data_IF_699065365282
#
_entry.id   IF_699065365282
#
_cell.length_a   1.000
_cell.length_b   1.000
_cell.length_c   1.000
_cell.angle_alpha   90.00
_cell.angle_beta   90.00
_cell.angle_gamma   90.00
#
_symmetry.space_group_name_H-M   'P 1'
#
loop_
_entity.id
_entity.type
_entity.pdbx_description
1 polymer ?
#
# COMPACT_ATOMS: atom_id res chain seq x y z
N UNK A 1 35.41 -5.09 3.36
CA UNK A 1 34.64 -5.73 4.32
C UNK A 1 33.10 -6.11 3.36
N UNK A 2 32.94 -6.94 2.70
CA UNK A 2 31.54 -6.93 2.20
C UNK A 2 30.56 -7.46 2.76
N UNK A 3 29.39 -6.94 3.63
CA UNK A 3 28.60 -7.43 4.46
C UNK A 3 27.35 -8.53 3.41
N UNK A 4 28.08 -9.67 3.89
CA UNK A 4 26.50 -10.35 3.12
C UNK A 4 25.22 -10.56 3.96
N UNK A 5 24.49 -9.70 3.13
CA UNK A 5 23.45 -9.85 2.86
C UNK A 5 22.65 -11.43 3.39
N UNK A 6 22.08 -12.09 4.58
CA UNK A 6 21.17 -13.19 4.61
C UNK A 6 20.57 -13.60 3.43
N UNK A 7 20.84 -14.79 2.69
CA UNK A 7 20.19 -14.94 1.15
C UNK A 7 18.60 -15.72 1.48
N UNK A 8 18.45 -15.23 2.95
CA UNK A 8 16.47 -16.13 3.21
C UNK A 8 15.74 -15.02 2.79
N UNK A 9 16.10 -13.64 2.49
CA UNK A 9 15.02 -12.77 3.04
C UNK A 9 14.38 -12.44 0.65
N UNK A 10 14.78 -13.40 0.34
CA UNK A 10 14.63 -12.86 -0.99
C UNK A 10 13.24 -13.56 -1.42
N UNK A 11 12.73 -14.35 -1.16
CA UNK A 11 11.47 -15.12 -1.47
C UNK A 11 9.82 -14.38 -0.67
N UNK A 12 10.42 -13.52 0.28
CA UNK A 12 9.45 -12.51 0.67
C UNK A 12 8.64 -11.54 0.31
N UNK A 13 7.63 -11.34 0.23
CA UNK A 13 6.72 -10.27 -0.06
C UNK A 13 7.66 -9.05 -0.26
N UNK A 14 7.50 -8.24 -0.94
CA UNK A 14 8.20 -6.89 -0.29
C UNK A 14 6.88 -5.93 0.06
N UNK A 15 7.55 -4.71 0.84
CA UNK A 15 6.28 -4.31 1.44
C UNK A 15 5.51 -3.32 0.47
N UNK A 16 6.04 -2.93 -0.28
CA UNK A 16 5.02 -2.27 -1.86
C UNK A 16 4.20 -2.99 -2.33
N UNK A 17 4.85 -4.39 -2.54
CA UNK A 17 4.11 -5.47 -3.07
C UNK A 17 2.40 -5.80 -2.38
N UNK A 18 2.43 -5.73 -0.62
CA UNK A 18 1.06 -6.05 -0.49
C UNK A 18 0.77 -4.88 -0.21
N UNK A 19 1.16 -3.03 -0.37
CA UNK A 19 0.34 -2.35 -0.52
C UNK A 19 -0.68 -1.96 -1.76
N UNK A 20 0.14 -2.57 -2.95
CA UNK A 20 -0.42 -2.76 -4.12
C UNK A 20 -1.61 -3.55 -4.07
N UNK A 21 -1.56 -4.60 -3.53
CA UNK A 21 -2.45 -5.42 -3.44
C UNK A 21 -4.23 -4.77 -2.68
N UNK A 22 -4.30 -3.70 -1.66
CA UNK A 22 -5.15 -2.93 -1.07
C UNK A 22 -5.19 -2.28 -1.95
N UNK A 23 -4.43 -1.64 -3.45
CA UNK A 23 -4.73 -0.03 -4.16
C UNK A 23 -5.66 -0.38 -5.20
N UNK A 24 -6.22 0.34 -5.25
CA UNK A 24 -7.13 0.60 -6.05
C UNK A 24 -6.82 0.81 -7.53
N UNK A 25 -6.76 0.15 -8.95
CA UNK A 25 -6.13 0.02 -10.19
C UNK A 25 -7.28 1.68 -10.75
N UNK A 26 -7.67 1.46 -10.44
CA UNK A 26 -8.69 3.04 -11.49
C UNK A 26 -8.35 4.26 -10.63
N UNK A 27 -8.52 4.29 -9.21
CA UNK A 27 -8.00 5.59 -8.69
C UNK A 27 -6.89 5.80 -8.03
N UNK A 28 -5.86 5.00 -7.55
CA UNK A 28 -4.68 4.34 -7.59
C UNK A 28 -4.48 4.68 -5.88
N UNK A 29 -5.97 4.90 -4.89
CA UNK A 29 -5.48 5.02 -3.87
C UNK A 29 -6.32 3.45 -3.63
N UNK A 30 -6.21 3.42 -1.87
CA UNK A 30 -6.26 1.97 -1.25
C UNK A 30 -8.28 1.88 -1.56
N UNK A 31 -8.43 0.92 -1.73
CA UNK A 31 -9.26 0.46 -2.12
C UNK A 31 -10.44 0.35 -0.91
N UNK A 32 -11.43 1.28 -1.52
CA UNK A 32 -13.09 1.18 -0.77
C UNK A 32 -14.56 0.55 -1.00
N UNK A 33 -14.48 0.04 -0.60
CA UNK A 33 -16.14 -1.37 -0.86
C UNK A 33 -15.49 -1.84 -1.76
N UNK A 34 -14.23 -2.68 -1.93
CA UNK A 34 -14.17 -3.44 -3.01
C UNK A 34 -15.13 -4.16 -3.75
N UNK A 35 -15.45 -4.56 -5.28
CA UNK A 35 -16.37 -4.71 -5.95
C UNK A 35 -15.14 -5.95 -7.21
N UNK A 36 -16.11 -7.35 -6.88
CA UNK A 36 -15.13 -8.17 -8.08
C UNK A 36 -16.07 -7.81 -9.09
N UNK A 37 -15.70 -7.21 -10.04
CA UNK A 37 -16.49 -7.31 -11.45
C UNK A 37 -16.46 -8.29 -12.54
N UNK A 38 -17.73 -8.96 -13.52
CA UNK A 38 -18.21 -10.28 -13.63
C UNK A 38 -16.59 -10.66 -14.49
N UNK A 39 -15.78 -9.82 -15.25
CA UNK A 39 -14.19 -10.29 -15.69
C UNK A 39 -13.12 -10.43 -14.76
N UNK A 40 -13.39 -10.54 -13.60
CA UNK A 40 -12.61 -11.39 -12.64
C UNK A 40 -11.95 -9.97 -11.61
N UNK A 41 -11.69 -8.76 -12.63
CA UNK A 41 -10.72 -7.61 -11.48
C UNK A 41 -11.72 -7.04 -10.68
N UNK A 42 -11.13 -6.37 -10.48
CA UNK A 42 -11.65 -5.95 -8.80
C UNK A 42 -10.96 -4.21 -8.89
N UNK A 43 -12.11 -3.90 -8.13
CA UNK A 43 -11.88 -2.02 -7.97
C UNK A 43 -12.79 -1.44 -6.82
N UNK A 44 -12.78 -0.32 -6.64
CA UNK A 44 -13.79 0.46 -5.78
C UNK A 44 -15.20 0.31 -6.12
N UNK A 45 -16.30 -0.14 -5.55
CA UNK A 45 -17.63 0.35 -6.10
C UNK A 45 -17.84 1.66 -6.90
N UNK A 46 -17.33 2.55 -6.20
CA UNK A 46 -17.45 4.15 -6.86
C UNK A 46 -16.52 4.23 -8.19
N UNK A 47 -15.25 3.20 -8.23
CA UNK A 47 -14.69 2.93 -9.68
C UNK A 47 -15.37 2.77 -10.86
N UNK A 48 -16.61 1.60 -10.41
CA UNK A 48 -17.05 1.23 -11.35
C UNK A 48 -17.57 1.78 -12.44
N UNK A 49 -17.78 1.67 -13.97
CA UNK A 49 -18.55 1.88 -15.18
C UNK A 49 -19.41 0.93 -15.41
N UNK A 50 -20.52 1.41 -15.50
CA UNK A 50 -21.67 0.98 -15.72
C UNK A 50 -21.72 0.17 -17.15
N UNK A 51 -21.10 1.14 -18.05
CA UNK A 51 -21.40 1.29 -19.67
C UNK A 51 -20.14 -0.15 -20.21
N UNK A 52 -19.02 -0.11 -19.74
CA UNK A 52 -17.39 -0.63 -20.36
C UNK A 52 -16.88 -0.82 -19.18
N UNK A 53 -16.32 -2.10 -19.34
CA UNK A 53 -15.26 -2.47 -18.33
C UNK A 53 -14.26 -1.90 -18.30
N UNK A 54 -13.32 -1.22 -18.14
CA UNK A 54 -11.98 -0.33 -17.74
C UNK A 54 -10.69 -1.63 -18.02
N UNK A 55 -11.13 -2.57 -17.71
CA UNK A 55 -10.22 -3.69 -17.60
C UNK A 55 -9.82 -4.63 -19.03
N UNK A 56 -10.84 -5.29 -18.97
CA UNK A 56 -11.02 -6.16 -20.30
C UNK A 56 -11.63 -5.49 -21.71
N UNK A 57 -12.43 -4.03 -21.68
CA UNK A 57 -13.03 -3.79 -23.03
C UNK A 57 -14.29 -4.34 -23.68
N UNK A 58 -15.16 -4.79 -22.18
CA UNK A 58 -15.84 -5.22 -22.60
C UNK A 58 -17.58 -5.20 -21.62
N UNK A 59 -18.76 -5.27 -22.19
CA UNK A 59 -19.95 -4.89 -21.50
C UNK A 59 -20.45 -5.76 -20.97
N UNK A 60 -20.42 -5.70 -19.50
CA UNK A 60 -21.29 -7.15 -18.86
C UNK A 60 -22.70 -6.69 -18.43
N UNK A 61 -23.47 -8.02 -18.79
CA UNK A 61 -24.94 -7.57 -18.25
C UNK A 61 -24.74 -8.54 -16.70
N UNK A 62 -24.25 -8.81 -16.11
CA UNK A 62 -24.39 -9.49 -14.52
C UNK A 62 -23.82 -8.02 -14.03
N UNK A 63 -24.33 -8.01 -12.70
CA UNK A 63 -23.65 -7.15 -11.81
C UNK A 63 -22.35 -7.31 -10.94
N UNK A 64 -21.69 -6.55 -10.77
CA UNK A 64 -20.57 -6.76 -9.94
C UNK A 64 -21.57 -7.05 -8.70
N UNK A 65 -20.60 -7.38 -7.49
CA UNK A 65 -20.62 -8.20 -5.90
C UNK A 65 -19.52 -7.73 -5.26
N UNK A 66 -20.15 -7.43 -4.34
CA UNK A 66 -19.37 -6.69 -3.11
C UNK A 66 -17.85 -7.83 -2.83
N UNK A 67 -17.15 -7.76 -2.97
CA UNK A 67 -15.55 -9.08 -2.55
C UNK A 67 -15.59 -8.77 -1.08
N UNK A 68 -16.34 -9.28 -0.16
CA UNK A 68 -16.00 -10.07 1.36
C UNK A 68 -14.71 -9.85 1.35
N UNK A 69 -13.88 -11.03 0.95
CA UNK A 69 -12.77 -11.13 0.90
C UNK A 69 -11.53 -9.98 0.98
N UNK A 70 -11.40 -9.31 0.10
CA UNK A 70 -10.83 -8.34 0.03
C UNK A 70 -10.53 -7.59 0.85
N UNK A 71 -12.43 -7.11 1.26
CA UNK A 71 -12.66 -6.46 2.54
C UNK A 71 -12.11 -6.62 3.71
N UNK A 72 -12.85 -7.80 3.70
CA UNK A 72 -11.68 -8.57 5.52
C UNK A 72 -10.29 -8.14 5.68
N UNK A 73 -9.34 -8.55 4.27
CA UNK A 73 -8.41 -8.68 4.45
C UNK A 73 -7.96 -6.94 4.25
N UNK A 74 -8.45 -5.95 4.00
CA UNK A 74 -7.70 -4.51 3.62
C UNK A 74 -8.32 -4.26 5.40
N UNK A 75 -9.51 -4.35 5.94
CA UNK A 75 -9.95 -4.43 7.38
C UNK A 75 -9.05 -4.32 8.48
N UNK A 76 -8.49 -6.02 8.54
CA UNK A 76 -7.26 -6.59 9.43
C UNK A 76 -6.49 -6.36 8.99
N UNK A 77 -5.71 -5.30 7.49
CA UNK A 77 -4.92 -4.79 7.47
C UNK A 77 -4.88 -3.63 8.09
N UNK A 78 -5.46 -2.49 8.05
CA UNK A 78 -5.35 -1.44 8.66
C UNK A 78 -5.42 -1.56 10.13
N UNK A 79 -6.78 -2.43 10.83
CA UNK A 79 -6.59 -2.30 12.40
C UNK A 79 -5.07 -2.92 12.93
N UNK A 80 -4.33 -3.87 12.33
CA UNK A 80 -3.32 -4.59 12.77
C UNK A 80 -2.18 -3.42 12.10
N UNK A 81 -2.20 -2.64 11.30
CA UNK A 81 -1.35 -1.28 10.85
C UNK A 81 -1.82 -0.65 12.05
N UNK A 82 -2.69 -0.39 12.76
CA UNK A 82 -3.20 0.54 13.54
C UNK A 82 -2.63 0.62 15.36
N UNK A 83 -2.44 -0.61 15.12
CA UNK A 83 -2.16 -1.48 16.52
C UNK A 83 -0.33 -1.42 16.78
N UNK A 84 0.35 -2.00 15.53
CA UNK A 84 2.00 -1.55 15.29
C UNK A 84 2.44 -0.02 15.73
N UNK A 85 0.90 0.71 15.03
CA UNK A 85 1.33 2.21 15.39
C UNK A 85 0.98 2.84 17.15
N UNK A 86 0.51 2.03 17.92
CA UNK A 86 0.08 2.26 18.88
C UNK A 86 1.28 1.14 19.60
N UNK A 87 2.10 0.95 19.52
CA UNK A 87 2.98 -0.68 20.17
C UNK A 87 4.01 0.01 19.62
N UNK A 88 4.62 1.22 18.44
CA UNK A 88 5.77 1.31 18.62
C UNK A 88 5.76 3.17 18.32
N UNK A 89 4.95 3.30 18.75
CA UNK A 89 5.14 4.91 19.86
C UNK A 89 6.65 4.85 21.21
N UNK A 90 6.69 3.69 21.35
CA UNK A 90 7.82 2.88 22.39
C UNK A 90 9.11 3.15 22.13
N UNK A 91 9.66 3.00 20.94
CA UNK A 91 10.77 2.75 19.95
C UNK A 91 10.96 3.62 19.04
N UNK A 92 12.52 3.75 19.60
CA UNK A 92 12.96 5.61 18.70
C UNK A 92 14.17 5.03 17.67
N UNK A 93 13.07 4.90 16.94
CA UNK A 93 13.74 4.84 14.96
C UNK A 93 13.28 5.77 13.86
N UNK A 94 13.54 6.21 13.30
CA UNK A 94 13.41 7.17 12.33
C UNK A 94 14.01 7.05 10.67
N UNK A 95 13.28 7.04 9.83
CA UNK A 95 13.68 6.97 8.56
C UNK A 95 12.90 7.89 7.72
N UNK A 96 13.12 8.24 6.69
CA UNK A 96 12.46 8.76 5.45
C UNK A 96 12.21 8.45 4.21
N UNK A 97 11.63 8.73 3.49
CA UNK A 97 11.12 8.30 2.23
C UNK A 97 10.88 9.41 1.27
N UNK A 98 11.16 9.13 0.13
CA UNK A 98 10.54 9.95 -1.30
C UNK A 98 9.68 8.59 -2.32
N UNK A 99 8.54 9.52 -2.43
CA UNK A 99 7.81 8.76 -3.63
C UNK A 99 8.11 9.86 -4.95
N UNK A 100 8.80 8.65 -5.67
CA UNK A 100 8.63 9.40 -7.42
C UNK A 100 9.18 10.41 -7.84
N UNK A 101 10.09 10.97 -7.14
CA UNK A 101 11.58 12.26 -7.50
C UNK A 101 11.01 13.33 -6.52
N UNK A 102 9.88 13.34 -5.85
CA UNK A 102 8.89 14.33 -4.43
C UNK A 102 9.49 13.54 -3.28
N UNK A 103 10.23 14.35 -2.52
CA UNK A 103 10.67 13.72 -1.13
C UNK A 103 9.16 14.86 0.16
N UNK A 104 8.92 13.17 0.16
CA UNK A 104 8.17 13.25 1.17
C UNK A 104 8.24 13.12 2.92
N UNK A 105 8.72 14.57 3.06
CA UNK A 105 9.27 14.14 4.88
C UNK A 105 8.25 13.87 5.72
N UNK A 106 8.14 12.38 5.95
CA UNK A 106 7.82 11.93 6.97
C UNK A 106 8.34 10.76 7.28
N UNK A 107 8.52 11.05 8.35
CA UNK A 107 9.01 10.12 9.92
C UNK A 107 8.74 8.79 10.08
N UNK A 108 8.23 8.11 9.53
CA UNK A 108 8.13 6.49 10.21
C UNK A 108 8.89 6.04 11.13
N UNK A 109 8.42 6.07 12.45
CA UNK A 109 8.79 5.51 13.50
C UNK A 109 8.88 3.70 13.88
N UNK A 110 7.96 3.36 12.70
CA UNK A 110 7.52 2.32 12.91
C UNK A 110 7.80 0.82 12.01
N UNK A 111 8.55 1.19 10.93
CA UNK A 111 9.47 0.30 9.94
C UNK A 111 8.17 0.66 8.73
N UNK A 112 9.19 0.06 7.34
CA UNK A 112 9.23 -0.18 6.11
C UNK A 112 7.04 -0.34 5.50
N UNK A 113 6.92 -0.96 6.45
CA UNK A 113 5.22 -1.71 5.51
C UNK A 113 4.31 -1.05 5.78
N UNK A 114 3.99 -0.22 7.56
CA UNK A 114 3.39 0.98 7.65
C UNK A 114 3.50 2.39 7.82
N UNK A 115 4.77 2.65 7.52
CA UNK A 115 5.39 3.79 6.40
C UNK A 115 4.68 4.10 5.13
N UNK A 116 4.83 2.31 4.39
CA UNK A 116 3.81 2.73 3.21
C UNK A 116 2.56 2.44 3.13
N UNK A 117 1.83 2.19 3.98
CA UNK A 117 0.52 2.06 4.32
C UNK A 117 0.14 3.87 4.74
N UNK A 118 0.61 4.25 5.80
CA UNK A 118 0.53 5.87 6.09
C UNK A 118 0.48 6.61 5.10
N UNK A 119 1.06 6.74 3.82
CA UNK A 119 1.17 7.25 2.27
C UNK A 119 -0.06 6.96 1.59
N UNK A 120 -0.31 5.70 1.58
CA UNK A 120 -1.04 5.11 0.73
C UNK A 120 -2.49 5.37 1.30
N UNK A 121 -2.65 5.52 3.07
CA UNK A 121 -3.83 6.38 3.65
C UNK A 121 -4.16 7.41 3.18
N UNK A 122 -3.43 8.46 3.35
CA UNK A 122 -3.44 9.64 2.91
C UNK A 122 -3.44 10.09 1.34
N UNK A 123 -3.01 9.23 0.77
CA UNK A 123 -3.20 9.36 -0.93
C UNK A 123 -1.55 10.00 -1.64
N UNK A 124 -0.73 10.01 -0.77
CA UNK A 124 0.14 10.52 -1.22
C UNK A 124 1.10 9.49 -1.98
N UNK A 125 0.99 7.97 -1.52
CA UNK A 125 1.46 7.00 -2.49
C UNK A 125 0.60 6.29 -3.14
N UNK A 126 0.20 6.50 -4.42
CA UNK A 126 -0.60 6.10 -5.56
C UNK A 126 0.35 4.90 -6.36
N UNK A 127 -0.57 4.19 -6.38
CA UNK A 127 -0.29 2.56 -7.10
C UNK A 127 0.47 2.42 -7.89
N UNK A 128 0.55 3.43 -8.88
CA UNK A 128 1.40 3.87 -10.25
C UNK A 128 2.73 4.62 -9.79
N UNK A 129 3.19 5.29 -8.73
CA UNK A 129 4.40 5.57 -8.00
C UNK A 129 5.24 4.52 -7.30
N UNK A 130 6.62 4.82 -7.51
CA UNK A 130 7.45 4.10 -6.73
C UNK A 130 8.23 4.64 -5.39
N UNK A 131 8.48 3.77 -4.63
CA UNK A 131 8.67 4.24 -3.00
C UNK A 131 10.44 4.42 -3.02
N UNK A 132 10.70 5.35 -2.65
CA UNK A 132 12.66 5.53 -2.12
C UNK A 132 12.63 5.87 -0.74
N UNK A 133 13.82 4.90 -0.28
CA UNK A 133 14.44 5.21 0.91
C UNK A 133 15.17 6.34 1.09
N UNK A 134 15.42 7.28 1.95
CA UNK A 134 16.16 8.11 2.53
C UNK A 134 16.82 7.79 3.50
N UNK A 135 17.97 7.11 3.64
CA UNK A 135 18.97 7.11 4.93
C UNK A 135 19.32 8.13 5.80
N UNK A 136 18.69 8.77 7.03
CA UNK A 136 19.34 9.61 7.35
C UNK A 136 20.41 9.42 8.05
N UNK A 137 21.88 9.13 7.68
CA UNK A 137 23.17 9.33 8.51
C UNK A 137 22.85 10.23 10.21
N UNK A 138 22.84 9.27 11.21
CA UNK A 138 23.25 10.15 12.39
C UNK A 138 23.96 11.56 12.55
N UNK A 139 23.44 12.58 12.90
CA UNK A 139 25.17 13.85 12.74
C UNK A 139 24.81 13.53 13.70
N UNK A 140 26.46 13.77 14.10
CA UNK A 140 27.33 13.27 15.26
C UNK A 140 26.68 14.51 16.54
N UNK A 141 26.06 14.98 16.71
CA UNK A 141 25.88 15.91 17.74
C UNK A 141 24.61 16.00 18.44
N UNK A 142 24.09 14.86 18.53
CA UNK A 142 22.75 14.85 19.31
C UNK A 142 23.38 13.37 20.28
#
# INVERSE_FOLDING_TARGET
MAEEQPKELESAPRPREIIRLLQCPICYKLITEPVILPCGYQCCRLCQSPQLCPFCRQIHTSSSQIDKTLWMVKTCFEQEMDRLRAASSRVSMCAEVGVQDTIIHKSYWHGKLLAMWDLAKDGSLRLDNDIIYIERSPTPDD
#
